data_IF_002463467654
#
_entry.id   IF_002463467654
#
_cell.length_a   1.000
_cell.length_b   1.000
_cell.length_c   1.000
_cell.angle_alpha   90.00
_cell.angle_beta   90.00
_cell.angle_gamma   90.00
#
_symmetry.space_group_name_H-M   'P 1'
#
loop_
_entity.id
_entity.type
_entity.pdbx_description
1 polymer ?
#
# COMPACT_ATOMS: atom_id res chain seq x y z
N UNK A 1 -12.14 -12.79 -44.85
CA UNK A 1 -12.02 -12.64 -43.18
C UNK A 1 -13.14 -12.85 -42.02
N UNK A 2 -14.41 -12.42 -42.49
CA UNK A 2 -15.59 -12.61 -41.65
C UNK A 2 -15.64 -13.92 -41.84
N UNK A 3 -15.62 -14.97 -42.69
CA UNK A 3 -15.98 -16.38 -42.82
C UNK A 3 -15.24 -17.60 -41.99
N UNK A 4 -14.09 -16.95 -41.33
CA UNK A 4 -13.08 -18.12 -40.44
C UNK A 4 -13.30 -17.80 -38.89
N UNK A 5 -14.07 -16.82 -38.38
CA UNK A 5 -14.40 -16.80 -37.55
C UNK A 5 -15.85 -17.22 -37.14
N UNK A 6 -16.80 -17.69 -38.22
CA UNK A 6 -18.30 -17.97 -38.16
C UNK A 6 -18.06 -19.40 -38.07
N UNK A 7 -16.99 -20.33 -38.72
CA UNK A 7 -16.48 -21.52 -38.56
C UNK A 7 -16.24 -21.70 -37.36
N UNK A 8 -15.10 -21.32 -36.67
CA UNK A 8 -14.50 -21.73 -35.29
C UNK A 8 -15.83 -21.56 -34.22
N UNK A 9 -16.65 -21.04 -34.41
CA UNK A 9 -17.38 -20.48 -33.57
C UNK A 9 -18.40 -21.60 -33.77
N UNK A 10 -18.57 -22.02 -34.71
CA UNK A 10 -19.46 -23.24 -35.02
C UNK A 10 -19.00 -24.26 -34.47
N UNK A 11 -17.58 -25.07 -34.64
CA UNK A 11 -17.12 -26.11 -34.16
C UNK A 11 -17.30 -25.91 -32.37
N UNK A 12 -16.53 -24.62 -32.30
CA UNK A 12 -16.83 -24.51 -30.51
C UNK A 12 -17.94 -24.99 -30.05
N UNK A 13 -19.12 -24.42 -30.58
CA UNK A 13 -20.34 -24.76 -30.09
C UNK A 13 -20.21 -26.13 -29.90
N UNK A 14 -20.74 -27.16 -31.03
CA UNK A 14 -20.57 -28.88 -31.07
C UNK A 14 -19.80 -29.22 -29.80
N UNK A 15 -18.52 -29.12 -29.80
CA UNK A 15 -17.69 -29.64 -28.89
C UNK A 15 -18.50 -29.24 -27.28
N UNK A 16 -18.76 -27.89 -27.16
CA UNK A 16 -19.18 -27.61 -25.90
C UNK A 16 -20.85 -28.11 -25.50
N UNK A 17 -21.39 -28.86 -26.73
CA UNK A 17 -22.87 -29.54 -26.31
C UNK A 17 -22.37 -31.27 -26.00
N UNK A 18 -21.33 -31.92 -25.84
CA UNK A 18 -20.63 -32.79 -25.63
C UNK A 18 -20.36 -32.70 -24.38
N UNK A 19 -19.96 -31.58 -24.02
CA UNK A 19 -18.91 -31.42 -22.29
C UNK A 19 -20.19 -31.33 -21.41
N UNK A 20 -20.07 -31.76 -20.15
CA UNK A 20 -20.69 -31.52 -18.77
C UNK A 20 -20.26 -30.22 -18.06
N UNK A 21 -19.23 -30.13 -18.49
CA UNK A 21 -18.89 -29.02 -18.03
C UNK A 21 -18.25 -27.49 -19.16
N UNK A 22 -18.29 -26.61 -18.73
CA UNK A 22 -18.55 -25.04 -19.30
C UNK A 22 -16.96 -24.78 -19.11
N UNK A 23 -16.52 -24.47 -20.45
CA UNK A 23 -15.03 -24.74 -20.81
C UNK A 23 -14.42 -23.33 -19.56
N UNK A 24 -13.07 -23.12 -19.06
CA UNK A 24 -12.66 -22.00 -18.84
C UNK A 24 -12.71 -20.86 -19.26
N UNK A 25 -13.11 -19.68 -18.71
CA UNK A 25 -12.96 -18.18 -19.51
C UNK A 25 -11.64 -18.05 -19.08
N UNK A 26 -10.88 -17.86 -20.15
CA UNK A 26 -9.33 -17.47 -19.79
C UNK A 26 -9.25 -15.96 -19.30
N UNK A 27 -9.33 -15.68 -17.99
CA UNK A 27 -9.19 -14.44 -17.75
C UNK A 27 -7.57 -13.58 -17.63
N UNK A 28 -7.39 -12.58 -18.49
CA UNK A 28 -6.23 -12.16 -18.89
C UNK A 28 -6.19 -10.84 -18.15
N UNK A 29 -5.27 -10.39 -17.51
CA UNK A 29 -5.22 -9.23 -17.28
C UNK A 29 -4.93 -7.97 -17.85
N UNK A 30 -6.44 -7.65 -17.36
CA UNK A 30 -6.08 -5.81 -18.96
C UNK A 30 -5.50 -4.86 -17.80
N UNK A 31 -4.76 -4.00 -19.07
CA UNK A 31 -3.92 -3.32 -18.48
C UNK A 31 -4.67 -1.68 -18.50
N UNK A 32 -5.03 -1.76 -17.16
CA UNK A 32 -6.25 -0.15 -16.80
C UNK A 32 -4.94 0.59 -16.67
N UNK A 33 -5.18 1.73 -17.23
CA UNK A 33 -4.93 3.01 -17.02
C UNK A 33 -5.84 4.30 -16.40
N UNK A 34 -5.67 4.88 -15.54
CA UNK A 34 -6.31 6.04 -14.80
C UNK A 34 -6.03 6.39 -13.29
N UNK A 35 -6.82 7.15 -13.51
CA UNK A 35 -6.47 8.34 -12.31
C UNK A 35 -6.50 8.14 -10.76
N UNK A 36 -6.89 6.98 -10.28
CA UNK A 36 -6.83 6.29 -9.03
C UNK A 36 -6.06 5.07 -9.32
N UNK A 37 -5.20 4.59 -9.92
CA UNK A 37 -4.38 3.83 -10.23
C UNK A 37 -2.71 4.76 -9.83
N UNK A 38 -3.07 6.26 -10.61
CA UNK A 38 -1.82 7.36 -10.00
C UNK A 38 -1.89 7.62 -8.73
N UNK A 39 -2.89 7.96 -8.34
CA UNK A 39 -3.19 8.52 -7.29
C UNK A 39 -2.51 7.15 -5.96
N UNK A 40 -2.83 6.14 -6.33
CA UNK A 40 -2.67 4.87 -5.45
C UNK A 40 -1.20 4.54 -5.22
N UNK A 41 -0.53 4.67 -6.39
CA UNK A 41 0.86 4.61 -6.65
C UNK A 41 1.70 5.55 -6.06
N UNK A 42 0.70 6.95 -6.03
CA UNK A 42 1.50 8.45 -5.64
C UNK A 42 1.63 7.99 -4.09
N UNK A 43 0.19 7.72 -3.20
CA UNK A 43 -0.03 7.43 -2.37
C UNK A 43 1.65 6.44 -1.56
N UNK A 44 1.54 5.40 -2.11
CA UNK A 44 2.01 4.22 -1.80
C UNK A 44 3.68 4.45 -1.74
N UNK A 45 3.94 5.39 -3.27
CA UNK A 45 5.39 5.72 -2.83
C UNK A 45 5.61 6.50 -1.44
N UNK A 46 4.55 7.35 -1.82
CA UNK A 46 4.87 8.96 -0.34
C UNK A 46 5.17 8.01 1.10
N UNK A 47 3.85 6.89 1.10
CA UNK A 47 3.79 6.51 2.58
C UNK A 47 5.36 5.11 2.68
N UNK A 48 5.71 5.08 1.46
CA UNK A 48 6.76 4.31 1.49
C UNK A 48 7.95 5.18 2.06
N UNK A 49 7.85 6.49 1.04
CA UNK A 49 9.18 6.90 1.60
C UNK A 49 9.29 7.47 3.16
N UNK A 50 7.89 8.05 3.34
CA UNK A 50 8.25 8.32 4.78
C UNK A 50 8.29 7.19 5.61
N UNK A 51 7.83 5.57 5.05
CA UNK A 51 8.30 4.58 6.54
C UNK A 51 10.09 4.45 6.48
N UNK A 52 10.07 4.48 5.21
CA UNK A 52 12.10 4.18 5.12
C UNK A 52 12.84 5.11 4.91
N UNK A 53 12.30 6.50 5.35
CA UNK A 53 13.26 7.66 5.90
C UNK A 53 13.08 8.55 6.79
N UNK A 54 11.91 7.71 7.66
CA UNK A 54 11.03 8.62 8.99
C UNK A 54 12.08 8.31 9.65
N UNK A 55 13.32 7.18 10.33
CA UNK A 55 14.04 7.32 11.05
C UNK A 55 15.24 7.38 11.04
N UNK A 56 15.95 8.17 9.89
CA UNK A 56 16.52 8.54 9.22
C UNK A 56 17.12 10.51 9.55
N UNK A 57 15.39 10.89 9.56
CA UNK A 57 15.58 11.79 10.10
C UNK A 57 15.99 12.89 11.16
N UNK A 58 16.56 13.56 10.94
CA UNK A 58 17.48 14.56 11.84
C UNK A 58 16.57 15.90 12.64
N UNK A 59 16.51 15.85 13.88
CA UNK A 59 15.53 17.02 14.33
C UNK A 59 16.37 17.08 15.58
N UNK A 60 17.05 18.76 15.45
CA UNK A 60 17.22 19.39 16.62
C UNK A 60 16.52 19.67 17.36
N UNK A 61 16.89 19.64 19.06
CA UNK A 61 15.61 20.00 20.30
C UNK A 61 16.74 20.77 21.09
N UNK A 62 18.11 20.93 21.06
CA UNK A 62 19.14 21.71 21.90
C UNK A 62 20.15 20.82 22.19
N UNK A 63 20.95 21.61 22.70
CA UNK A 63 22.09 20.87 23.78
C UNK A 63 21.61 19.41 24.50
N UNK A 64 22.53 18.39 24.65
CA UNK A 64 22.14 17.60 25.33
C UNK A 64 21.27 16.47 25.20
N UNK A 65 19.89 16.62 24.22
CA UNK A 65 18.74 15.87 23.80
C UNK A 65 18.88 15.08 22.58
N UNK A 66 18.22 13.86 22.23
CA UNK A 66 18.88 13.22 21.10
C UNK A 66 18.34 13.92 20.05
N UNK A 67 19.13 14.15 18.60
CA UNK A 67 18.71 14.32 17.70
C UNK A 67 17.55 14.22 16.56
N UNK A 68 17.26 12.60 17.26
CA UNK A 68 16.52 11.78 15.87
C UNK A 68 15.05 12.18 16.15
N UNK A 69 14.17 12.71 14.70
CA UNK A 69 12.51 13.47 14.55
C UNK A 69 11.39 12.27 15.04
N UNK A 70 11.80 10.82 15.27
CA UNK A 70 10.96 9.80 15.85
C UNK A 70 11.66 8.89 16.46
N UNK A 71 11.88 8.91 18.15
CA UNK A 71 13.01 8.72 18.50
C UNK A 71 11.76 7.74 20.05
N UNK A 72 12.01 6.56 21.05
CA UNK A 72 11.63 6.16 22.09
C UNK A 72 12.76 6.26 23.04
N UNK A 73 13.37 7.33 23.75
CA UNK A 73 14.14 7.31 24.69
C UNK A 73 14.18 6.24 26.00
N UNK A 74 14.34 5.46 26.07
CA UNK A 74 14.15 4.20 26.96
C UNK A 74 15.02 5.23 28.32
N UNK A 75 16.47 5.38 28.51
CA UNK A 75 16.79 6.26 29.89
C UNK A 75 15.95 7.15 30.30
N UNK A 76 15.34 8.34 29.19
CA UNK A 76 14.94 9.41 29.69
C UNK A 76 13.23 9.36 30.32
N UNK A 77 12.54 7.78 29.37
CA UNK A 77 11.48 7.23 29.58
C UNK A 77 10.75 8.29 29.02
N UNK A 78 11.24 9.04 27.51
CA UNK A 78 10.59 9.82 26.60
C UNK A 78 10.47 9.49 25.26
N UNK A 79 9.28 10.20 24.86
CA UNK A 79 8.76 9.84 23.26
C UNK A 79 8.60 10.79 22.62
N UNK A 80 9.92 10.95 21.57
CA UNK A 80 9.66 11.82 20.57
C UNK A 80 9.13 11.95 19.21
N UNK A 81 8.50 12.62 18.90
CA UNK A 81 7.82 12.57 17.48
C UNK A 81 7.85 14.32 16.92
N UNK A 82 8.78 14.97 16.38
CA UNK A 82 9.49 15.66 15.75
C UNK A 82 9.69 17.05 17.45
N UNK A 83 8.85 17.95 17.07
CA UNK A 83 8.40 18.74 17.88
C UNK A 83 7.89 18.69 19.42
N UNK A 84 6.84 17.47 18.94
CA UNK A 84 5.83 16.87 20.20
C UNK A 84 6.96 15.74 21.01
N UNK A 85 7.28 16.08 22.64
CA UNK A 85 7.70 15.42 23.53
C UNK A 85 6.98 15.09 24.26
N UNK A 86 6.66 13.60 24.52
CA UNK A 86 5.29 13.03 25.36
C UNK A 86 6.58 12.54 26.51
N UNK A 87 5.76 12.56 27.46
CA UNK A 87 5.74 11.91 28.75
C UNK A 87 5.22 10.98 29.34
N UNK A 88 5.51 9.93 30.39
CA UNK A 88 4.51 8.80 30.73
C UNK A 88 3.71 9.40 31.24
N UNK A 89 3.65 9.97 32.29
CA UNK A 89 2.37 10.64 32.85
C UNK A 89 1.09 10.47 31.54
N UNK A 90 2.08 11.99 30.25
CA UNK A 90 1.06 12.14 29.65
C UNK A 90 0.65 11.56 28.51
N UNK A 91 0.93 10.26 28.39
CA UNK A 91 0.75 9.36 27.53
C UNK A 91 -0.67 8.53 27.42
N UNK A 92 -1.36 8.49 28.83
CA UNK A 92 -2.75 8.17 29.33
C UNK A 92 -3.60 9.27 28.45
N UNK A 93 -3.67 10.38 27.87
CA UNK A 93 -4.31 11.50 26.99
C UNK A 93 -4.55 10.91 25.75
N UNK A 94 -3.37 10.19 25.14
CA UNK A 94 -2.76 10.22 23.75
C UNK A 94 -3.70 8.34 23.51
N UNK A 95 -3.86 7.43 24.29
CA UNK A 95 -4.29 6.20 24.09
C UNK A 95 -4.96 5.38 25.16
N UNK A 96 -5.87 6.57 25.71
CA UNK A 96 -7.16 6.35 26.50
C UNK A 96 -8.52 7.28 27.26
N UNK A 97 -9.06 7.24 26.01
CA UNK A 97 -10.11 8.05 25.76
C UNK A 97 -11.09 7.02 25.15
#
# INVERSE_FOLDING_TARGET
>A
MTDIYADQDALSRKEQQDSLYADRVRVYPKKIKGRVRQIKWAVLTVLLGVYYLAPWLRWDRGPAAPDQAFLIDMPHRRAYFLWIEIWPQELYFLVGL
#
